data_IF_144586984079
#
_entry.id   IF_144586984079
#
_cell.length_a   1.000
_cell.length_b   1.000
_cell.length_c   1.000
_cell.angle_alpha   90.00
_cell.angle_beta   90.00
_cell.angle_gamma   90.00
#
_symmetry.space_group_name_H-M   'P 1'
#
loop_
_entity.id
_entity.type
_entity.pdbx_description
1 polymer ?
#
# COMPACT_ATOMS: atom_id res chain seq x y z
N UNK A 1 26.07 -26.90 40.88
CA UNK A 1 24.91 -26.72 41.03
C UNK A 1 24.13 -26.03 39.66
N UNK A 2 23.28 -26.82 38.99
CA UNK A 2 22.10 -26.02 38.19
C UNK A 2 21.33 -25.43 38.71
N UNK A 3 20.62 -23.91 38.54
CA UNK A 3 18.91 -23.84 38.74
C UNK A 3 19.38 -23.00 37.04
N UNK A 4 18.36 -23.87 36.45
CA UNK A 4 17.57 -23.81 35.04
C UNK A 4 16.74 -22.70 35.39
N UNK A 5 16.45 -21.41 34.80
CA UNK A 5 15.20 -20.54 34.67
C UNK A 5 15.27 -20.31 33.48
N UNK A 6 13.80 -21.28 32.62
CA UNK A 6 13.00 -21.62 31.81
C UNK A 6 11.90 -20.43 31.99
N UNK A 7 12.19 -19.16 31.36
CA UNK A 7 11.00 -18.41 31.37
C UNK A 7 10.13 -18.29 29.55
N UNK A 8 9.48 -18.65 28.73
CA UNK A 8 8.48 -17.75 28.09
C UNK A 8 9.42 -17.81 26.57
N UNK A 9 8.73 -19.33 25.68
CA UNK A 9 8.84 -18.76 24.57
C UNK A 9 6.95 -18.34 24.39
N UNK A 10 7.18 -16.81 24.02
CA UNK A 10 5.64 -16.22 23.73
C UNK A 10 4.94 -16.61 22.40
N UNK A 11 4.08 -17.38 22.02
CA UNK A 11 3.70 -17.79 20.39
C UNK A 11 3.00 -16.95 19.95
N UNK A 12 3.46 -15.90 19.80
CA UNK A 12 2.32 -14.49 19.04
C UNK A 12 2.94 -13.81 17.89
N UNK A 13 4.19 -14.64 17.39
CA UNK A 13 4.61 -13.89 15.69
C UNK A 13 4.52 -15.02 15.18
N UNK A 14 3.60 -15.59 14.84
CA UNK A 14 3.26 -16.92 14.02
C UNK A 14 2.38 -16.48 12.66
N UNK A 15 2.24 -15.14 12.48
CA UNK A 15 1.08 -14.56 11.30
C UNK A 15 1.80 -13.56 10.40
N UNK A 16 3.23 -13.49 10.17
CA UNK A 16 3.86 -13.15 9.32
C UNK A 16 3.81 -14.25 8.01
N UNK A 17 2.53 -13.67 7.04
CA UNK A 17 2.19 -14.43 6.11
C UNK A 17 3.37 -14.54 5.10
N UNK A 18 3.99 -15.94 4.81
CA UNK A 18 5.17 -15.45 4.93
C UNK A 18 5.48 -15.49 2.82
N UNK A 19 5.00 -14.01 2.23
CA UNK A 19 4.31 -14.01 0.67
C UNK A 19 6.18 -14.87 0.02
N UNK A 20 5.74 -15.90 -0.81
CA UNK A 20 6.90 -16.33 -0.98
C UNK A 20 7.89 -14.86 -1.74
N UNK A 21 9.00 -14.35 -1.47
CA UNK A 21 9.67 -13.31 -1.99
C UNK A 21 9.41 -12.87 -3.62
N UNK A 22 9.17 -14.08 -4.53
CA UNK A 22 9.25 -14.25 -5.70
C UNK A 22 7.35 -13.96 -6.06
N UNK A 23 6.49 -14.08 -5.15
CA UNK A 23 5.52 -13.71 -5.86
C UNK A 23 4.98 -12.06 -5.54
N UNK A 24 5.80 -11.74 -4.40
CA UNK A 24 5.96 -9.67 -4.95
C UNK A 24 6.49 -8.92 -6.09
N UNK A 25 7.87 -9.45 -6.56
CA UNK A 25 8.57 -9.01 -6.98
C UNK A 25 7.67 -9.38 -8.45
N UNK A 26 7.16 -10.79 -8.81
CA UNK A 26 6.57 -11.39 -9.93
C UNK A 26 5.01 -10.28 -10.19
N UNK A 27 4.29 -10.09 -8.97
CA UNK A 27 3.53 -9.16 -9.17
C UNK A 27 4.21 -7.78 -9.43
N UNK A 28 5.10 -7.34 -9.02
CA UNK A 28 5.85 -5.67 -9.34
C UNK A 28 5.72 -5.93 -11.04
N UNK A 29 6.49 -7.37 -11.36
CA UNK A 29 6.70 -7.22 -13.11
C UNK A 29 5.55 -6.92 -13.91
N UNK A 30 4.27 -7.79 -13.12
CA UNK A 30 3.04 -8.00 -13.76
C UNK A 30 2.20 -5.93 -14.19
N UNK A 31 2.25 -5.51 -12.90
CA UNK A 31 1.87 -4.28 -12.68
C UNK A 31 2.72 -3.12 -13.40
N UNK A 32 4.38 -3.16 -13.90
CA UNK A 32 4.95 -2.29 -14.31
C UNK A 32 4.59 -2.19 -16.03
N UNK A 33 3.76 -3.64 -16.36
CA UNK A 33 2.79 -3.32 -17.61
C UNK A 33 2.02 -2.65 -17.80
N UNK A 34 1.72 -2.17 -19.09
CA UNK A 34 0.21 -1.14 -18.83
C UNK A 34 -1.23 -2.13 -18.57
N UNK A 35 -2.06 -1.88 -18.51
CA UNK A 35 -3.23 -2.56 -18.30
C UNK A 35 -3.91 -3.49 -19.13
N UNK A 36 -3.71 -3.06 -20.42
CA UNK A 36 -4.05 -3.60 -21.74
C UNK A 36 -3.17 -4.70 -22.46
N UNK A 37 -2.21 -4.67 -21.84
CA UNK A 37 -1.09 -5.72 -22.18
C UNK A 37 -0.71 -6.65 -20.84
N UNK A 38 -2.03 -6.88 -19.80
CA UNK A 38 -2.46 -7.66 -19.03
C UNK A 38 -2.56 -8.89 -19.29
N UNK A 39 -2.45 -9.91 -19.56
CA UNK A 39 -2.62 -11.39 -19.47
C UNK A 39 -3.46 -11.80 -18.42
N UNK A 40 -4.80 -12.63 -18.56
CA UNK A 40 -5.28 -13.30 -17.68
C UNK A 40 -4.30 -13.85 -16.56
N UNK A 41 -3.30 -14.60 -16.87
CA UNK A 41 -2.36 -15.09 -15.88
C UNK A 41 -2.02 -14.35 -15.31
N UNK A 42 -1.29 -13.03 -15.46
CA UNK A 42 -0.62 -11.67 -14.65
C UNK A 42 -1.62 -11.23 -13.64
N UNK A 43 -3.02 -11.14 -14.18
CA UNK A 43 -3.87 -10.56 -13.25
C UNK A 43 -4.69 -11.85 -11.98
N UNK A 44 -4.57 -12.87 -12.58
CA UNK A 44 -4.81 -13.81 -11.58
C UNK A 44 -4.32 -13.73 -10.27
N UNK A 45 -2.73 -13.84 -10.62
CA UNK A 45 -1.12 -13.77 -9.70
C UNK A 45 -1.67 -12.29 -8.34
N UNK A 46 -1.49 -11.02 -9.38
CA UNK A 46 -1.79 -10.00 -8.86
C UNK A 46 -3.13 -10.28 -7.58
N UNK A 47 -4.42 -10.42 -8.42
CA UNK A 47 -5.68 -10.49 -7.47
C UNK A 47 -5.69 -11.61 -6.18
N UNK A 48 -4.18 -12.38 -6.46
CA UNK A 48 -4.32 -13.60 -5.40
C UNK A 48 -3.63 -12.65 -4.30
N UNK A 49 -2.19 -11.97 -4.97
CA UNK A 49 -1.66 -11.39 -3.92
C UNK A 49 -1.98 -9.91 -3.15
N UNK A 50 -2.75 -8.76 -4.03
CA UNK A 50 -4.28 -8.33 -3.42
C UNK A 50 -4.66 -8.48 -2.24
N UNK A 51 -5.89 -10.18 -2.58
CA UNK A 51 -6.44 -10.25 -1.31
C UNK A 51 -6.45 -10.75 -0.66
N UNK A 52 -4.89 -11.46 -0.45
CA UNK A 52 -4.34 -11.48 0.87
C UNK A 52 -3.44 -10.77 1.54
N UNK A 53 -3.05 -9.83 0.71
CA UNK A 53 -1.84 -8.82 1.12
C UNK A 53 -2.19 -7.36 1.74
N UNK A 54 -3.51 -6.72 1.34
CA UNK A 54 -4.19 -5.41 1.04
C UNK A 54 -5.28 -5.43 1.67
N UNK A 55 -5.66 -4.67 3.16
CA UNK A 55 -6.67 -5.21 3.88
C UNK A 55 -7.96 -4.14 3.02
N UNK A 56 -7.62 -3.10 2.63
CA UNK A 56 -8.35 -2.46 1.46
C UNK A 56 -9.12 -3.49 0.41
N UNK A 57 -8.99 -4.38 -0.15
CA UNK A 57 -8.97 -5.52 -0.85
C UNK A 57 -10.02 -6.89 -0.69
N UNK A 58 -10.08 -6.64 0.56
CA UNK A 58 -10.35 -7.82 1.39
C UNK A 58 -12.58 -8.14 1.40
N UNK A 59 -12.81 -6.81 1.02
CA UNK A 59 -14.38 -6.81 0.72
C UNK A 59 -14.88 -7.19 -0.64
N UNK A 60 -13.68 -7.16 -1.68
CA UNK A 60 -13.85 -7.35 -2.86
C UNK A 60 -13.96 -8.69 -3.15
N UNK A 61 -14.87 -9.14 -4.50
CA UNK A 61 -15.14 -10.48 -4.77
C UNK A 61 -13.60 -10.47 -5.77
N UNK A 62 -13.42 -11.55 -6.35
CA UNK A 62 -12.82 -12.07 -7.15
C UNK A 62 -12.79 -11.12 -8.90
N UNK A 63 -14.07 -11.19 -9.27
CA UNK A 63 -14.32 -10.76 -10.39
C UNK A 63 -14.04 -9.40 -10.12
N UNK A 64 -14.82 -8.54 -9.06
CA UNK A 64 -14.59 -7.31 -8.89
C UNK A 64 -12.91 -6.54 -8.95
N UNK A 65 -12.66 -7.35 -8.12
CA UNK A 65 -10.78 -7.30 -8.21
C UNK A 65 -10.00 -7.65 -9.68
N UNK A 66 -10.52 -8.42 -10.30
CA UNK A 66 -10.08 -8.53 -11.25
C UNK A 66 -10.06 -7.07 -12.30
N UNK A 67 -11.48 -6.73 -12.53
CA UNK A 67 -11.65 -5.83 -13.44
C UNK A 67 -11.12 -4.49 -12.66
N UNK A 68 -10.69 -4.25 -11.23
CA UNK A 68 -9.83 -3.03 -10.92
C UNK A 68 -8.52 -3.60 -11.52
N UNK A 69 -7.99 -4.66 -11.65
CA UNK A 69 -6.66 -4.87 -11.70
C UNK A 69 -6.83 -4.65 -12.97
N UNK A 70 -6.68 -4.80 -14.25
CA UNK A 70 -6.81 -4.41 -15.35
C UNK A 70 -7.46 -2.71 -15.54
N UNK A 71 -7.36 -1.72 -14.61
CA UNK A 71 -7.55 -0.50 -14.83
C UNK A 71 -6.39 0.38 -14.06
N UNK A 72 -5.65 -0.91 -12.78
CA UNK A 72 -5.01 0.22 -12.14
C UNK A 72 -3.70 0.13 -12.55
N UNK A 73 -2.83 1.24 -12.62
CA UNK A 73 -1.77 1.71 -12.95
C UNK A 73 -0.64 1.38 -11.97
N UNK A 74 1.00 1.31 -12.27
CA UNK A 74 1.99 1.50 -11.52
C UNK A 74 2.82 2.80 -11.54
N UNK A 75 2.78 3.22 -10.51
CA UNK A 75 4.05 4.04 -10.31
C UNK A 75 5.06 3.47 -9.78
N UNK A 76 6.45 4.14 -10.13
CA UNK A 76 7.70 4.10 -9.54
C UNK A 76 7.88 5.88 -8.72
N UNK A 77 8.44 5.78 -7.74
CA UNK A 77 7.87 7.39 -7.00
C UNK A 77 9.24 7.26 -6.00
N UNK A 78 10.37 8.11 -6.10
CA UNK A 78 11.65 8.38 -6.02
C UNK A 78 12.02 9.56 -4.85
N UNK A 79 12.43 9.60 -3.68
CA UNK A 79 12.93 10.98 -2.78
C UNK A 79 11.54 11.16 -2.40
N UNK A 80 11.29 12.36 -2.18
CA UNK A 80 10.84 13.62 -0.96
C UNK A 80 9.77 13.79 -2.46
N UNK A 81 9.46 12.98 -3.32
CA UNK A 81 8.53 13.67 -3.92
C UNK A 81 7.15 13.76 -3.83
N UNK A 82 6.10 14.77 -3.90
CA UNK A 82 4.76 15.39 -3.81
C UNK A 82 3.88 14.30 -4.82
N UNK A 83 3.55 13.86 -3.93
CA UNK A 83 2.04 13.07 -4.95
C UNK A 83 0.86 13.84 -5.21
N UNK A 84 0.43 14.46 -4.17
CA UNK A 84 -0.57 15.50 -4.49
C UNK A 84 -0.54 16.45 -3.48
N UNK A 85 -0.92 18.05 -3.46
CA UNK A 85 -1.04 19.16 -2.20
C UNK A 85 -2.71 19.03 -1.83
N UNK A 86 -2.65 19.29 -0.47
CA UNK A 86 -3.97 19.55 0.30
C UNK A 86 -4.65 20.70 -0.72
N UNK A 87 -5.93 20.52 -0.23
CA UNK A 87 -6.20 21.33 -1.58
C UNK A 87 -6.90 21.22 -3.34
N UNK A 88 -5.93 20.13 -3.71
CA UNK A 88 -5.27 20.30 -5.41
C UNK A 88 -6.81 19.26 -5.52
N UNK A 89 -7.47 18.90 -6.72
CA UNK A 89 -8.37 18.14 -7.41
C UNK A 89 -7.54 16.54 -7.37
N UNK A 90 -8.37 15.91 -6.67
CA UNK A 90 -8.22 14.66 -6.87
C UNK A 90 -8.37 13.93 -8.03
N UNK A 91 -7.60 12.90 -8.47
CA UNK A 91 -7.42 12.37 -10.08
C UNK A 91 -7.53 10.86 -9.96
N UNK A 92 -6.71 10.25 -8.37
CA UNK A 92 -6.18 9.26 -8.03
C UNK A 92 -6.47 8.81 -6.94
N UNK A 93 -6.50 7.29 -6.48
CA UNK A 93 -6.96 6.71 -5.73
C UNK A 93 -5.89 5.96 -5.16
N UNK A 94 -4.77 5.50 -4.29
CA UNK A 94 -3.37 5.22 -4.42
C UNK A 94 -3.37 3.84 -3.40
N UNK A 95 -2.89 3.41 -3.61
CA UNK A 95 -2.33 1.50 -2.61
C UNK A 95 -0.99 2.13 -2.58
N UNK A 96 -0.10 1.73 -1.59
CA UNK A 96 1.60 2.17 -1.34
C UNK A 96 1.62 0.45 -1.66
N UNK A 97 2.07 0.08 -2.89
CA UNK A 97 2.60 -1.51 -2.98
C UNK A 97 4.18 -2.12 -2.34
N UNK A 98 5.03 -0.65 -2.51
CA UNK A 98 6.17 -1.18 -1.52
C UNK A 98 6.77 0.55 -1.20
N UNK A 99 7.42 0.24 0.15
CA UNK A 99 7.93 1.48 0.76
C UNK A 99 6.87 2.54 1.59
N UNK A 100 7.04 3.44 1.79
CA UNK A 100 5.55 4.47 2.50
C UNK A 100 5.36 5.73 1.93
N UNK A 101 5.16 6.81 2.53
CA UNK A 101 4.59 7.84 1.85
C UNK A 101 3.99 8.82 3.30
N UNK A 102 4.52 9.85 3.62
CA UNK A 102 4.29 11.03 4.52
C UNK A 102 2.73 11.89 4.16
N UNK A 103 2.21 11.56 4.76
CA UNK A 103 0.63 12.54 5.12
C UNK A 103 1.42 14.05 5.90
N UNK A 104 1.22 14.73 5.48
CA UNK A 104 1.23 16.44 6.01
C UNK A 104 -0.16 17.04 5.33
N UNK A 105 0.10 18.09 6.66
CA UNK A 105 -1.03 19.24 6.04
C UNK A 105 -0.90 20.42 6.79
N UNK A 106 -1.14 21.34 5.86
CA UNK A 106 -0.70 22.76 5.82
C UNK A 106 -1.30 23.32 7.43
N UNK A 107 -1.11 23.89 8.29
CA UNK A 107 -1.61 24.17 9.62
C UNK A 107 -0.56 26.01 9.78
N UNK A 108 -1.42 26.85 10.53
CA UNK A 108 -0.60 28.09 11.38
C UNK A 108 -0.28 27.91 12.37
N UNK A 109 1.18 28.68 12.29
CA UNK A 109 1.77 28.52 14.01
C UNK A 109 1.03 29.15 14.89
N UNK A 110 1.68 29.33 16.22
CA UNK A 110 0.98 30.47 17.30
C UNK A 110 1.26 31.66 16.45
N UNK A 111 2.59 32.06 15.53
CA UNK A 111 2.88 33.36 14.85
C UNK A 111 1.57 33.84 13.71
N UNK A 112 1.11 32.68 13.12
CA UNK A 112 0.46 32.92 12.10
C UNK A 112 0.72 32.53 10.83
N UNK A 113 1.84 31.90 10.99
CA UNK A 113 2.74 31.27 9.72
C UNK A 113 2.26 30.07 9.50
N UNK A 114 2.04 29.69 8.06
CA UNK A 114 1.88 28.78 7.31
C UNK A 114 2.53 27.89 7.19
N UNK A 115 2.88 26.52 8.49
CA UNK A 115 3.75 25.79 8.43
C UNK A 115 3.10 24.26 8.13
N UNK A 116 4.07 23.08 7.46
CA UNK A 116 3.33 22.04 7.22
C UNK A 116 4.01 20.82 8.46
N UNK A 117 2.59 20.31 8.83
CA UNK A 117 3.02 19.16 9.66
C UNK A 117 2.71 18.00 9.21
N UNK A 118 3.53 16.68 9.39
CA UNK A 118 3.68 15.40 9.13
C UNK A 118 2.44 14.98 10.45
N UNK A 119 1.16 14.55 9.93
CA UNK A 119 0.59 13.88 10.24
C UNK A 119 -0.09 11.99 10.83
N UNK A 120 0.68 11.97 9.47
CA UNK A 120 0.49 10.62 9.38
C UNK A 120 1.73 9.77 8.50
N UNK A 121 1.90 8.36 8.38
CA UNK A 121 2.88 7.59 7.43
C UNK A 121 1.57 6.88 7.25
N UNK A 122 2.44 6.70 6.06
CA UNK A 122 1.23 5.24 5.28
C UNK A 122 2.21 4.73 4.70
N UNK A 123 2.35 2.96 4.84
CA UNK A 123 3.02 1.89 4.45
C UNK A 123 2.82 1.00 3.69
N UNK A 124 3.53 0.02 3.13
CA UNK A 124 2.81 -1.23 2.34
C UNK A 124 1.78 -1.58 2.89
N UNK A 125 0.79 -1.46 1.87
CA UNK A 125 -1.04 -2.05 2.32
C UNK A 125 -1.87 -0.92 2.18
N UNK A 126 -1.36 0.22 2.70
CA UNK A 126 -1.62 1.29 3.42
C UNK A 126 -2.79 1.87 1.97
N UNK A 127 -3.81 2.35 1.78
CA UNK A 127 -4.48 3.03 0.66
C UNK A 127 -4.86 4.83 1.25
N UNK A 128 -4.64 5.49 0.20
CA UNK A 128 -5.25 6.84 0.63
C UNK A 128 -5.90 7.70 -0.87
N UNK A 129 -6.05 9.03 -0.43
CA UNK A 129 -6.72 9.69 -1.68
C UNK A 129 -8.21 9.70 -2.10
N UNK A 130 -9.03 8.54 -1.30
CA UNK A 130 -9.95 8.27 -1.89
C UNK A 130 -11.05 9.62 -1.08
N UNK A 131 -10.59 10.51 -0.48
CA UNK A 131 -11.43 11.85 0.19
C UNK A 131 -11.87 13.08 -1.14
N UNK A 132 -10.75 12.65 -1.96
CA UNK A 132 -10.28 13.82 -3.09
C UNK A 132 -11.13 13.61 -4.34
N UNK A 133 -11.69 12.47 -4.41
CA UNK A 133 -12.58 11.41 -5.54
C UNK A 133 -13.83 11.94 -5.69
N UNK A 134 -14.61 12.50 -4.36
CA UNK A 134 -16.26 12.54 -4.10
C UNK A 134 -16.28 14.23 -4.33
#
# INVERSE_FOLDING_TARGET
EEEMSTTGISDDDKSAVMIPKYLKETCRTFFKKKPKDRKAKHVGSIVTYLQNNVSFFKPFDREQLQRLCMKMEYMDVYGRHVLFRQGAIGHAFYIVFNGGVDVSVMTKNKYGEEVSVKVAERTMGASFGERALT
#
